data_IF_183403879369
#
_entry.id   IF_183403879369
#
_cell.length_a   1.000
_cell.length_b   1.000
_cell.length_c   1.000
_cell.angle_alpha   90.00
_cell.angle_beta   90.00
_cell.angle_gamma   90.00
#
_symmetry.space_group_name_H-M   'P 1'
#
loop_
_entity.id
_entity.type
_entity.pdbx_description
1 polymer ?
#
# COMPACT_ATOMS: atom_id res chain seq x y z
N UNK A 1 0.12 -7.53 -21.51
CA UNK A 1 -0.69 -7.10 -22.32
C UNK A 1 -1.47 -6.13 -21.41
N UNK A 2 -1.98 -4.87 -21.87
CA UNK A 2 -2.61 -3.62 -21.14
C UNK A 2 -3.98 -4.23 -20.78
N UNK A 3 -4.51 -4.81 -19.37
CA UNK A 3 -6.20 -5.02 -19.46
C UNK A 3 -6.79 -3.59 -19.69
N UNK A 4 -7.58 -3.68 -20.41
CA UNK A 4 -8.37 -2.37 -20.85
C UNK A 4 -9.77 -2.76 -20.33
N UNK A 5 -10.33 -1.48 -19.29
CA UNK A 5 -11.64 -1.65 -18.38
C UNK A 5 -12.45 -1.07 -19.19
N UNK A 6 -13.81 -1.51 -19.03
CA UNK A 6 -15.01 -1.11 -19.09
C UNK A 6 -16.06 -0.52 -17.76
N UNK A 7 -16.16 0.92 -18.25
CA UNK A 7 -16.82 1.68 -16.95
C UNK A 7 -17.98 2.13 -17.10
N UNK A 8 -18.88 1.66 -16.66
CA UNK A 8 -20.17 1.95 -17.19
C UNK A 8 -21.17 2.43 -15.81
N UNK A 9 -21.46 4.06 -16.21
CA UNK A 9 -21.96 4.91 -15.28
C UNK A 9 -23.70 4.90 -15.36
N UNK A 10 -24.12 4.66 -14.04
CA UNK A 10 -25.42 5.06 -14.31
C UNK A 10 -25.59 6.01 -13.15
N UNK A 11 -26.53 6.76 -13.86
CA UNK A 11 -27.51 8.48 -12.93
C UNK A 11 -28.36 7.65 -12.32
N UNK A 12 -28.79 7.36 -10.95
CA UNK A 12 -29.52 7.07 -10.95
C UNK A 12 -29.62 6.86 -8.89
N UNK A 13 -30.59 7.33 -7.80
CA UNK A 13 -30.40 6.76 -7.01
C UNK A 13 -30.57 5.71 -6.26
N UNK A 14 -31.07 4.54 -6.76
CA UNK A 14 -30.60 3.22 -6.64
C UNK A 14 -29.64 3.00 -5.84
N UNK A 15 -29.88 1.89 -4.99
CA UNK A 15 -29.01 1.26 -3.81
C UNK A 15 -27.67 0.50 -5.04
N UNK A 16 -26.73 0.74 -5.07
CA UNK A 16 -25.85 -0.06 -5.67
C UNK A 16 -24.79 -1.89 -5.57
N UNK A 17 -25.50 -1.87 -4.26
CA UNK A 17 -25.42 -3.03 -3.61
C UNK A 17 -26.16 -4.04 -3.73
N UNK A 18 -27.63 -3.53 -3.61
CA UNK A 18 -29.22 -4.04 -4.55
C UNK A 18 -28.95 -4.42 -6.00
N UNK A 19 -28.11 -3.30 -6.62
CA UNK A 19 -28.46 -3.55 -8.15
C UNK A 19 -26.88 -4.81 -8.37
N UNK A 20 -26.09 -4.91 -7.77
CA UNK A 20 -25.43 -5.86 -8.12
C UNK A 20 -25.40 -7.48 -7.17
N UNK A 21 -26.59 -7.54 -6.55
CA UNK A 21 -26.99 -8.88 -5.84
C UNK A 21 -27.96 -8.86 -6.79
N UNK A 22 -28.60 -8.23 -7.82
CA UNK A 22 -29.48 -8.76 -8.31
C UNK A 22 -29.30 -8.79 -9.88
N UNK A 23 -28.18 -7.75 -10.54
CA UNK A 23 -26.84 -8.22 -11.14
C UNK A 23 -26.56 -9.63 -11.50
N UNK A 24 -26.00 -10.14 -10.13
CA UNK A 24 -25.54 -11.65 -10.17
C UNK A 24 -24.23 -12.03 -11.00
N UNK A 25 -23.26 -10.99 -11.78
CA UNK A 25 -22.30 -11.01 -12.77
C UNK A 25 -21.25 -10.97 -12.44
N UNK A 26 -20.46 -12.56 -11.94
CA UNK A 26 -18.92 -12.24 -11.75
C UNK A 26 -18.05 -11.86 -12.11
N UNK A 27 -18.28 -11.45 -13.47
CA UNK A 27 -17.02 -10.70 -14.32
C UNK A 27 -16.85 -9.06 -13.14
N UNK A 28 -18.05 -8.61 -13.01
CA UNK A 28 -17.72 -7.18 -12.08
C UNK A 28 -16.93 -7.24 -10.77
N UNK A 29 -15.91 -6.53 -11.38
CA UNK A 29 -14.84 -6.23 -10.50
C UNK A 29 -14.82 -5.15 -9.24
N UNK A 30 -15.34 -4.52 -9.55
CA UNK A 30 -15.63 -3.46 -8.62
C UNK A 30 -17.07 -2.25 -8.76
N UNK A 31 -17.52 -1.80 -7.61
CA UNK A 31 -18.70 -0.74 -7.93
C UNK A 31 -18.40 0.44 -6.79
N UNK A 32 -18.63 1.71 -7.37
CA UNK A 32 -18.69 2.65 -6.61
C UNK A 32 -19.89 3.75 -6.69
N UNK A 33 -20.12 4.20 -5.10
CA UNK A 33 -21.37 5.02 -6.09
C UNK A 33 -21.30 6.47 -4.90
N UNK A 34 -21.40 7.31 -5.51
CA UNK A 34 -21.00 8.92 -5.25
C UNK A 34 -22.13 9.84 -5.77
N UNK A 35 -22.75 10.61 -5.24
CA UNK A 35 -23.51 11.98 -5.67
C UNK A 35 -24.89 11.04 -7.11
N UNK A 36 -25.56 10.29 -6.41
CA UNK A 36 -26.32 9.88 -7.20
C UNK A 36 -25.65 8.87 -8.65
N UNK A 37 -24.66 9.16 -8.79
CA UNK A 37 -24.14 8.40 -9.67
C UNK A 37 -23.42 6.75 -9.30
N UNK A 38 -23.56 5.54 -9.56
CA UNK A 38 -23.34 4.13 -9.70
C UNK A 38 -22.59 4.01 -10.54
N UNK A 39 -21.48 3.33 -10.38
CA UNK A 39 -19.93 3.06 -11.13
C UNK A 39 -20.14 1.63 -11.11
N UNK A 40 -19.85 0.87 -12.54
CA UNK A 40 -19.67 -0.53 -12.49
C UNK A 40 -18.26 -0.40 -13.45
N UNK A 41 -17.97 -1.48 -12.94
CA UNK A 41 -16.34 -2.14 -13.58
C UNK A 41 -16.00 -3.68 -13.77
N UNK A 42 -15.92 -3.36 -15.37
CA UNK A 42 -15.89 -4.69 -16.08
C UNK A 42 -14.22 -5.06 -16.61
N UNK A 43 -13.20 -6.07 -17.00
CA UNK A 43 -12.67 -6.21 -17.36
C UNK A 43 -12.79 -5.90 -18.76
N UNK A 44 -11.77 -5.70 -19.90
CA UNK A 44 -12.94 -5.15 -20.93
C UNK A 44 -12.92 -6.75 -21.87
N UNK A 45 -12.14 -8.03 -21.64
CA UNK A 45 -12.71 -9.58 -22.10
C UNK A 45 -13.56 -9.92 -21.53
N UNK A 46 -14.17 -9.33 -20.92
CA UNK A 46 -15.07 -10.00 -20.12
C UNK A 46 -16.54 -9.22 -19.70
N UNK A 47 -16.27 -7.99 -20.84
CA UNK A 47 -17.50 -7.17 -21.06
C UNK A 47 -18.45 -8.02 -22.85
N UNK A 48 -19.35 -8.17 -22.11
CA UNK A 48 -20.63 -8.58 -23.36
C UNK A 48 -21.81 -7.13 -23.00
N UNK A 49 -21.94 -6.55 -24.64
CA UNK A 49 -23.15 -5.53 -24.74
C UNK A 49 -24.24 -6.67 -24.15
N UNK A 50 -24.92 -7.36 -23.88
CA UNK A 50 -26.16 -8.36 -23.50
C UNK A 50 -26.17 -7.56 -22.36
N UNK A 51 -24.93 -7.09 -21.18
CA UNK A 51 -25.00 -6.85 -20.15
C UNK A 51 -25.71 -5.82 -19.54
N UNK A 52 -25.27 -4.75 -20.84
CA UNK A 52 -25.94 -3.57 -20.51
C UNK A 52 -27.81 -3.61 -20.53
N UNK A 53 -28.11 -4.68 -21.74
CA UNK A 53 -29.73 -5.01 -21.13
C UNK A 53 -30.15 -5.38 -19.78
N UNK A 54 -28.84 -5.94 -19.28
CA UNK A 54 -28.93 -7.15 -17.85
C UNK A 54 -29.37 -5.13 -16.60
N UNK A 55 -28.07 -5.06 -17.07
CA UNK A 55 -28.47 -3.70 -15.88
C UNK A 55 -29.84 -2.92 -16.53
N UNK A 56 -30.42 -2.99 -17.26
CA UNK A 56 -31.66 -2.00 -17.85
C UNK A 56 -33.01 -2.54 -16.85
N UNK A 57 -32.56 -4.30 -17.33
CA UNK A 57 -33.57 -5.05 -16.99
C UNK A 57 -33.72 -5.21 -15.10
N UNK A 58 -32.59 -5.07 -14.76
CA UNK A 58 -32.47 -4.86 -12.90
C UNK A 58 -32.91 -3.71 -12.35
N UNK A 59 -32.27 -2.49 -13.27
CA UNK A 59 -32.53 -1.20 -12.67
C UNK A 59 -34.42 -0.83 -12.54
N UNK A 60 -34.80 -1.72 -13.53
CA UNK A 60 -36.53 -1.15 -13.54
C UNK A 60 -36.87 -1.84 -12.70
N UNK A 61 -36.26 -2.86 -12.20
CA UNK A 61 -37.02 -4.43 -11.54
C UNK A 61 -36.88 -3.34 -9.42
N UNK A 62 -36.03 -2.79 -9.36
CA UNK A 62 -35.39 -2.11 -7.90
C UNK A 62 -35.62 -0.56 -8.21
N UNK A 63 -35.87 -0.18 -9.44
CA UNK A 63 -35.99 1.83 -9.56
C UNK A 63 -37.10 1.46 -10.16
N UNK A 64 -38.11 1.31 -8.92
CA UNK A 64 -39.76 2.04 -9.29
C UNK A 64 -40.16 3.05 -10.01
N UNK A 65 -39.64 3.54 -10.78
CA UNK A 65 -39.81 5.12 -11.26
C UNK A 65 -39.90 5.07 -12.93
N UNK A 66 -40.57 5.66 -13.65
CA UNK A 66 -41.29 5.62 -14.61
C UNK A 66 -40.09 6.04 -16.05
N UNK A 67 -38.43 6.49 -15.67
CA UNK A 67 -37.75 7.30 -16.04
C UNK A 67 -36.45 6.43 -16.29
N UNK A 68 -36.06 6.26 -17.37
CA UNK A 68 -35.18 5.21 -17.45
C UNK A 68 -33.48 5.52 -17.31
N UNK A 69 -32.88 5.45 -15.78
CA UNK A 69 -31.64 6.17 -15.62
C UNK A 69 -30.91 6.63 -17.03
N UNK A 70 -30.11 7.36 -17.15
CA UNK A 70 -29.05 7.55 -18.02
C UNK A 70 -27.94 6.41 -17.69
N UNK A 71 -27.43 6.03 -18.60
CA UNK A 71 -26.66 4.92 -18.55
C UNK A 71 -25.15 5.26 -19.68
N UNK A 72 -24.10 5.67 -19.62
CA UNK A 72 -22.94 5.59 -20.13
C UNK A 72 -22.45 4.48 -19.96
N UNK A 73 -21.64 3.77 -21.31
CA UNK A 73 -20.56 2.90 -21.43
C UNK A 73 -19.49 3.40 -22.02
N UNK A 74 -18.47 3.81 -21.18
CA UNK A 74 -16.88 4.19 -21.45
C UNK A 74 -15.48 2.82 -21.20
N UNK A 75 -15.34 2.66 -22.55
CA UNK A 75 -13.57 2.08 -22.52
C UNK A 75 -12.11 3.03 -22.25
N UNK A 76 -11.93 2.33 -20.54
CA UNK A 76 -11.32 3.08 -19.70
C UNK A 76 -9.89 2.15 -20.71
N UNK A 77 -8.93 3.21 -20.64
CA UNK A 77 -7.72 2.14 -21.09
C UNK A 77 -6.98 1.74 -19.61
N UNK A 78 -6.40 0.61 -19.75
CA UNK A 78 -5.11 0.38 -18.61
C UNK A 78 -4.18 1.32 -18.31
N UNK A 79 -4.61 2.20 -17.18
CA UNK A 79 -3.82 2.82 -16.63
C UNK A 79 -3.16 3.21 -15.27
N UNK A 80 -1.85 3.30 -15.40
CA UNK A 80 -0.45 2.75 -14.61
C UNK A 80 -1.01 3.93 -13.27
N UNK A 81 -2.50 3.36 -12.36
CA UNK A 81 -2.61 4.41 -11.48
C UNK A 81 -1.83 4.59 -10.65
N UNK A 82 -0.63 3.63 -10.44
CA UNK A 82 0.65 3.53 -9.44
C UNK A 82 1.25 5.30 -10.11
N UNK A 83 1.29 5.01 -11.55
CA UNK A 83 2.24 6.02 -12.27
C UNK A 83 1.46 7.59 -12.43
N UNK A 84 0.15 7.62 -12.70
CA UNK A 84 -0.47 8.67 -12.63
C UNK A 84 -0.33 9.38 -11.33
N UNK A 85 -0.43 8.65 -9.98
CA UNK A 85 -0.94 9.03 -8.62
C UNK A 85 1.04 9.49 -8.71
N UNK A 86 2.03 8.92 -8.85
CA UNK A 86 3.12 8.94 -8.65
C UNK A 86 3.68 10.57 -9.38
N UNK A 87 3.51 10.55 -10.47
CA UNK A 87 3.16 12.19 -11.20
C UNK A 87 2.73 13.32 -10.40
N UNK A 88 1.45 13.06 -9.34
CA UNK A 88 0.84 14.08 -8.87
C UNK A 88 1.65 14.30 -7.33
N UNK A 89 2.50 13.20 -7.03
CA UNK A 89 2.65 13.60 -5.55
C UNK A 89 4.33 14.30 -5.74
N UNK A 90 3.62 15.40 -5.00
CA UNK A 90 4.88 16.55 -5.20
C UNK A 90 5.80 17.06 -3.95
N UNK A 91 6.98 17.13 -3.65
CA UNK A 91 7.35 17.36 -2.20
C UNK A 91 7.16 18.37 -1.01
N UNK A 92 6.84 17.60 -0.09
CA UNK A 92 6.41 18.22 0.58
C UNK A 92 7.36 18.90 1.83
N UNK A 93 7.31 20.14 2.41
CA UNK A 93 8.38 20.92 3.75
C UNK A 93 7.23 20.64 4.93
N UNK A 94 8.21 20.34 5.52
CA UNK A 94 7.45 19.96 6.97
C UNK A 94 8.06 20.91 7.95
N UNK A 95 7.22 21.55 8.71
CA UNK A 95 8.35 22.85 9.91
C UNK A 95 9.36 23.12 9.63
N UNK A 96 10.40 23.14 10.34
CA UNK A 96 11.59 23.86 9.70
C UNK A 96 12.34 23.76 8.42
N UNK A 97 12.46 22.78 8.45
CA UNK A 97 13.78 22.45 7.66
C UNK A 97 13.15 20.78 7.12
N UNK A 98 12.24 20.37 7.28
CA UNK A 98 12.13 19.17 6.79
C UNK A 98 11.39 18.55 5.32
N UNK A 99 12.00 18.11 4.32
CA UNK A 99 11.68 17.92 3.14
C UNK A 99 11.87 16.90 2.94
N UNK A 100 10.46 16.20 2.40
CA UNK A 100 10.00 14.83 1.79
C UNK A 100 9.73 15.06 0.73
N UNK A 101 10.31 14.16 -0.07
CA UNK A 101 10.12 14.12 -1.69
C UNK A 101 10.50 12.17 -2.14
N UNK A 102 9.78 11.93 -3.17
CA UNK A 102 10.27 10.78 -3.96
C UNK A 102 11.07 10.88 -4.77
N UNK A 103 11.83 9.66 -4.93
CA UNK A 103 12.81 9.15 -5.78
C UNK A 103 13.02 9.73 -7.18
N UNK A 104 12.14 10.11 -7.62
CA UNK A 104 12.12 10.86 -9.00
C UNK A 104 11.68 12.43 -9.23
N UNK A 105 11.56 13.18 -8.14
CA UNK A 105 11.60 14.33 -7.91
C UNK A 105 12.97 14.63 -7.48
N UNK A 106 13.14 15.97 -8.34
CA UNK A 106 15.02 16.83 -8.41
C UNK A 106 14.34 18.36 -7.75
N UNK A 107 13.95 18.55 -6.48
CA UNK A 107 13.65 19.52 -6.07
C UNK A 107 15.14 20.14 -5.11
N UNK A 108 15.39 21.02 -5.48
CA UNK A 108 16.57 21.67 -4.84
C UNK A 108 16.42 21.69 -3.40
N UNK A 109 17.22 21.61 -2.72
CA UNK A 109 17.54 21.95 -1.27
C UNK A 109 18.17 22.95 -0.25
N UNK A 110 17.52 23.46 0.42
CA UNK A 110 18.31 24.85 1.01
C UNK A 110 19.65 24.05 1.76
N UNK A 111 20.39 24.99 2.08
CA UNK A 111 21.53 24.50 2.67
C UNK A 111 21.13 23.80 4.67
N UNK A 112 19.64 24.19 4.92
CA UNK A 112 20.16 23.72 6.36
C UNK A 112 18.58 22.93 6.01
N UNK A 113 17.75 22.64 4.92
CA UNK A 113 17.30 21.73 5.07
C UNK A 113 17.38 20.00 4.76
N UNK A 114 16.72 19.29 5.81
CA UNK A 114 17.08 17.84 5.85
C UNK A 114 15.88 16.67 4.90
N UNK A 115 16.87 16.16 4.49
CA UNK A 115 16.10 15.33 3.27
C UNK A 115 15.42 14.20 3.64
N UNK A 116 14.23 13.74 3.19
CA UNK A 116 13.65 12.33 3.17
C UNK A 116 13.54 11.98 1.96
N UNK A 117 13.79 11.07 1.26
CA UNK A 117 13.43 10.17 -0.19
C UNK A 117 12.30 8.93 0.51
N UNK A 118 11.28 9.59 0.35
CA UNK A 118 9.47 8.90 0.69
C UNK A 118 9.00 8.14 -0.50
N UNK A 119 9.02 6.94 -1.04
CA UNK A 119 8.45 6.80 -2.79
C UNK A 119 6.78 6.35 -1.89
N UNK A 120 6.19 6.98 -1.88
CA UNK A 120 4.58 6.14 -1.50
C UNK A 120 4.40 5.18 -2.63
N UNK A 121 4.27 3.95 -2.13
CA UNK A 121 3.60 2.98 -2.43
C UNK A 121 2.76 2.54 -1.28
N UNK A 122 2.46 1.53 -1.57
CA UNK A 122 0.93 0.76 -0.18
C UNK A 122 0.49 0.89 1.00
N UNK A 123 2.20 1.55 1.56
CA UNK A 123 1.73 2.22 2.52
C UNK A 123 1.43 3.22 3.32
N UNK A 124 0.69 3.36 4.48
CA UNK A 124 0.20 4.36 5.37
C UNK A 124 1.51 5.26 6.09
N UNK A 125 1.16 6.34 6.03
CA UNK A 125 1.92 7.38 6.68
C UNK A 125 3.23 7.84 5.47
N UNK A 126 3.34 8.24 4.58
CA UNK A 126 3.53 9.11 3.42
C UNK A 126 4.01 10.64 3.87
N UNK A 127 3.75 10.81 5.06
CA UNK A 127 4.15 12.37 5.19
C UNK A 127 3.03 13.57 4.84
N UNK A 128 2.17 13.18 4.11
CA UNK A 128 0.95 13.45 3.59
C UNK A 128 -0.11 13.97 4.54
N UNK A 129 -0.03 12.86 5.79
CA UNK A 129 -1.55 13.19 6.15
C UNK A 129 -1.00 14.37 7.13
N UNK A 130 -2.13 14.72 7.81
CA UNK A 130 -2.30 15.57 9.15
C UNK A 130 -1.37 15.54 10.22
N UNK A 131 -1.86 14.15 10.64
CA UNK A 131 -1.23 13.51 11.73
C UNK A 131 0.37 13.23 11.74
N UNK A 132 0.92 12.97 10.58
CA UNK A 132 2.02 12.73 10.42
C UNK A 132 3.06 14.12 10.43
N UNK A 133 2.38 14.98 9.46
CA UNK A 133 2.87 16.26 9.80
C UNK A 133 3.15 16.96 11.04
N UNK A 134 2.17 17.03 11.88
CA UNK A 134 2.47 17.58 13.23
C UNK A 134 2.94 16.43 14.07
N UNK A 135 3.27 15.27 13.89
CA UNK A 135 4.34 14.76 14.51
C UNK A 135 5.52 14.91 14.11
N UNK A 136 6.29 15.06 13.05
CA UNK A 136 7.40 15.49 12.45
C UNK A 136 7.74 17.18 12.66
N UNK A 137 7.10 18.01 12.49
CA UNK A 137 7.02 19.67 13.65
C UNK A 137 7.36 19.34 15.08
N UNK A 138 6.52 18.36 15.89
CA UNK A 138 6.90 18.10 16.99
C UNK A 138 8.20 17.51 17.31
N UNK A 139 8.46 16.43 16.33
CA UNK A 139 10.14 15.72 16.73
C UNK A 139 11.00 17.16 16.58
N UNK A 140 10.47 18.11 15.62
CA UNK A 140 11.98 19.02 15.75
C UNK A 140 12.07 19.79 16.94
N UNK A 141 11.20 19.74 17.92
CA UNK A 141 11.43 20.65 18.99
C UNK A 141 11.98 19.85 20.43
N UNK A 142 11.59 18.27 20.23
CA UNK A 142 11.95 17.48 21.46
C UNK A 142 13.02 16.45 21.13
N UNK A 143 13.25 16.30 19.79
CA UNK A 143 14.56 15.65 19.35
C UNK A 143 15.89 15.80 19.74
N UNK A 144 16.65 15.59 20.76
CA UNK A 144 18.12 16.26 21.08
C UNK A 144 19.06 15.51 20.72
N UNK A 145 20.37 15.58 20.38
CA UNK A 145 21.43 14.93 20.15
C UNK A 145 21.35 13.76 20.70
N UNK A 146 21.83 12.37 20.47
CA UNK A 146 22.41 11.53 21.34
C UNK A 146 21.08 10.58 21.88
N UNK A 147 19.99 10.93 21.84
CA UNK A 147 18.89 9.64 22.34
C UNK A 147 18.28 8.72 21.54
N UNK A 148 17.81 8.20 22.33
CA UNK A 148 17.34 6.85 21.83
C UNK A 148 15.77 6.94 21.35
N UNK A 149 15.03 6.29 20.28
CA UNK A 149 13.84 6.56 19.55
C UNK A 149 12.67 5.57 19.65
N UNK A 150 11.55 5.31 19.92
CA UNK A 150 11.02 4.12 19.60
C UNK A 150 9.64 4.38 18.91
N UNK A 151 9.35 3.95 17.63
CA UNK A 151 8.34 4.41 16.80
C UNK A 151 7.35 3.32 16.77
N UNK A 152 6.54 3.47 17.47
CA UNK A 152 5.20 2.38 17.99
C UNK A 152 4.00 2.40 16.68
N UNK A 153 3.48 1.60 15.84
CA UNK A 153 3.34 1.80 14.25
C UNK A 153 3.43 3.01 13.48
N UNK A 154 4.95 2.17 13.37
CA UNK A 154 5.90 2.58 12.10
C UNK A 154 5.99 2.78 10.98
N UNK A 155 4.82 2.16 10.11
CA UNK A 155 3.76 2.78 9.28
C UNK A 155 5.48 2.62 8.45
N UNK A 156 5.28 3.96 7.58
CA UNK A 156 6.55 3.79 6.65
C UNK A 156 8.01 4.27 7.28
N UNK A 157 8.04 4.34 8.35
CA UNK A 157 9.52 4.59 9.09
C UNK A 157 9.94 5.94 9.24
N UNK A 158 8.73 6.88 8.55
CA UNK A 158 9.35 8.12 8.48
C UNK A 158 9.31 8.82 10.06
N UNK A 159 9.11 8.40 11.20
CA UNK A 159 9.09 9.57 12.32
C UNK A 159 10.46 9.27 13.12
N UNK A 160 11.16 7.65 12.40
CA UNK A 160 11.61 6.87 13.06
C UNK A 160 13.30 7.25 12.32
N UNK A 161 13.49 7.69 11.26
CA UNK A 161 14.04 8.33 9.91
C UNK A 161 14.07 9.76 9.92
N UNK A 162 12.96 10.24 10.19
CA UNK A 162 13.17 12.14 10.96
C UNK A 162 13.45 11.76 12.12
N UNK A 163 13.72 11.26 13.10
CA UNK A 163 14.39 11.54 14.10
C UNK A 163 15.63 11.17 14.35
N UNK A 164 16.50 9.96 13.45
CA UNK A 164 17.71 10.63 13.21
C UNK A 164 18.11 11.09 12.67
N UNK A 165 17.70 12.03 11.43
CA UNK A 165 18.21 13.07 10.79
C UNK A 165 18.03 14.36 11.82
N UNK A 166 17.39 14.39 12.92
CA UNK A 166 17.84 14.93 13.76
C UNK A 166 18.02 15.02 14.57
N UNK A 167 19.20 14.07 14.98
CA UNK A 167 20.43 13.99 15.52
C UNK A 167 20.13 12.62 16.68
N UNK A 168 18.64 11.91 16.70
CA UNK A 168 19.04 10.96 17.82
C UNK A 168 20.71 9.90 17.36
N UNK A 169 21.10 9.28 18.22
CA UNK A 169 21.87 8.23 18.69
C UNK A 169 20.88 6.66 17.96
N UNK A 170 19.79 6.31 18.19
CA UNK A 170 19.38 5.12 17.61
C UNK A 170 17.69 5.63 17.15
N UNK A 171 17.03 4.98 16.49
CA UNK A 171 15.66 4.62 16.78
C UNK A 171 15.71 3.29 15.84
N UNK A 172 14.39 2.50 16.79
CA UNK A 172 13.81 1.45 16.67
C UNK A 172 12.28 1.37 16.41
N UNK A 173 11.63 1.36 15.42
CA UNK A 173 10.69 1.18 14.48
C UNK A 173 10.05 -0.58 14.35
N UNK A 174 8.63 -0.51 15.00
CA UNK A 174 7.63 -1.46 15.41
C UNK A 174 6.95 -1.51 14.34
N UNK A 175 6.04 -2.71 13.89
CA UNK A 175 4.90 -2.45 13.28
C UNK A 175 4.69 -3.96 13.21
N UNK A 176 2.88 -4.15 13.64
CA UNK A 176 2.44 -5.18 13.65
C UNK A 176 2.29 -6.06 12.00
N UNK A 177 2.33 -4.85 10.99
CA UNK A 177 2.25 -5.48 9.76
C UNK A 177 3.33 -5.98 8.77
N UNK A 178 4.10 -6.52 8.84
CA UNK A 178 4.94 -7.12 8.08
C UNK A 178 5.60 -6.42 6.78
N UNK A 179 4.31 -6.25 5.92
CA UNK A 179 4.60 -4.91 4.91
C UNK A 179 4.52 -3.60 5.15
N UNK A 180 4.31 -3.41 5.88
CA UNK A 180 4.46 -2.30 6.99
C UNK A 180 6.11 -1.87 6.70
N UNK A 181 6.67 -3.08 7.69
CA UNK A 181 8.19 -3.09 8.22
C UNK A 181 9.43 -3.21 6.52
N UNK A 182 8.50 -3.92 5.93
CA UNK A 182 9.37 -4.01 4.14
C UNK A 182 8.73 -2.77 3.46
N UNK A 183 8.22 -1.79 3.53
CA UNK A 183 8.04 -0.93 3.28
C UNK A 183 9.16 0.37 3.73
N UNK A 184 9.07 0.53 5.47
CA UNK A 184 10.19 1.09 5.87
C UNK A 184 11.68 0.76 5.68
N UNK A 185 11.87 -0.50 5.53
CA UNK A 185 13.18 -1.24 5.11
C UNK A 185 13.66 -0.21 3.61
N UNK A 186 12.75 -0.69 3.01
CA UNK A 186 13.22 -0.02 1.37
C UNK A 186 13.16 1.88 1.38
N UNK A 187 12.51 1.90 2.67
CA UNK A 187 12.42 3.61 2.65
C UNK A 187 14.09 3.91 3.25
N UNK A 188 14.45 2.96 4.46
CA UNK A 188 15.35 3.19 5.02
C UNK A 188 16.88 2.82 4.10
N UNK A 189 16.32 2.32 3.24
CA UNK A 189 17.66 1.92 2.40
C UNK A 189 17.69 3.23 1.03
N UNK A 190 16.45 3.81 0.76
CA UNK A 190 16.48 4.60 -0.12
C UNK A 190 17.51 6.02 0.43
N UNK A 191 17.44 6.21 1.86
CA UNK A 191 17.96 7.54 2.76
C UNK A 191 19.58 6.97 3.13
N UNK A 192 19.81 6.06 2.65
CA UNK A 192 21.07 4.70 3.24
C UNK A 192 20.80 5.48 4.94
N UNK A 193 20.08 5.19 5.21
CA UNK A 193 20.01 4.48 7.02
C UNK A 193 20.84 2.92 7.25
N UNK A 194 22.25 3.07 8.36
CA UNK A 194 22.36 2.31 8.69
C UNK A 194 21.83 1.15 10.07
N UNK A 195 23.07 0.76 10.98
CA UNK A 195 22.33 0.19 11.73
C UNK A 195 22.02 0.82 12.95
N UNK A 196 21.89 2.50 13.03
CA UNK A 196 21.43 3.02 13.84
C UNK A 196 19.86 3.27 13.56
N UNK A 197 18.97 2.41 12.78
CA UNK A 197 17.53 2.22 12.41
C UNK A 197 17.34 0.53 12.54
N UNK A 198 16.67 0.37 13.55
CA UNK A 198 16.39 -0.90 13.53
C UNK A 198 14.58 -0.95 13.47
N UNK A 199 14.24 -2.03 12.19
CA UNK A 199 12.56 -1.88 12.03
C UNK A 199 12.28 -3.76 12.26
N UNK A 200 11.39 -3.61 12.78
CA UNK A 200 10.93 -5.12 13.00
C UNK A 200 9.03 -5.26 13.00
N UNK A 201 9.01 -6.35 13.17
CA UNK A 201 7.48 -6.75 13.22
C UNK A 201 7.36 -7.39 14.32
N UNK A 202 6.21 -6.27 15.31
CA UNK A 202 5.74 -6.94 15.97
C UNK A 202 4.56 -7.97 16.37
N UNK A 203 5.44 -9.78 17.19
CA UNK A 203 4.38 -10.26 17.55
C UNK A 203 5.36 -11.61 16.87
N UNK A 204 6.66 -11.42 16.41
CA UNK A 204 7.60 -12.65 16.77
C UNK A 204 7.56 -12.79 17.95
N UNK A 205 7.86 -14.46 19.07
CA UNK A 205 8.43 -14.67 19.64
C UNK A 205 9.51 -13.23 20.44
N UNK A 206 9.48 -12.92 21.47
CA UNK A 206 10.81 -12.56 22.23
C UNK A 206 11.77 -13.52 22.66
N UNK A 207 12.49 -14.04 21.53
CA UNK A 207 13.44 -15.00 21.96
C UNK A 207 14.27 -14.47 23.23
N UNK A 208 14.17 -15.35 24.38
CA UNK A 208 14.74 -15.10 25.60
C UNK A 208 15.78 -13.74 25.24
N UNK A 209 15.28 -13.01 26.27
CA UNK A 209 16.64 -12.02 26.19
C UNK A 209 17.72 -12.20 27.24
N UNK A 210 18.90 -12.39 26.24
CA UNK A 210 19.97 -12.33 26.84
C UNK A 210 21.13 -10.74 27.47
N UNK A 211 20.94 -10.57 28.49
CA UNK A 211 20.86 -9.09 29.02
C UNK A 211 22.50 -8.78 29.06
N UNK A 212 23.49 -9.64 27.97
CA UNK A 212 24.84 -9.51 28.00
C UNK A 212 25.24 -9.97 26.08
N UNK A 213 25.84 -9.14 25.90
CA UNK A 213 26.20 -9.17 24.13
C UNK A 213 25.99 -9.29 23.16
N UNK A 214 26.59 -8.13 22.34
CA UNK A 214 26.19 -8.22 20.82
C UNK A 214 26.08 -9.88 20.17
N UNK A 215 25.27 -10.27 19.24
CA UNK A 215 25.78 -10.88 17.96
C UNK A 215 24.30 -11.51 17.88
N UNK A 216 23.41 -11.49 16.49
CA UNK A 216 22.56 -12.66 16.32
C UNK A 216 21.96 -11.89 14.58
N UNK A 217 22.69 -12.60 13.69
CA UNK A 217 22.23 -12.03 12.28
C UNK A 217 20.80 -13.73 12.42
N UNK A 218 19.58 -13.01 11.74
CA UNK A 218 18.68 -13.79 11.38
C UNK A 218 18.63 -13.86 9.50
N UNK A 219 19.61 -15.28 9.31
CA UNK A 219 19.27 -15.61 8.07
C UNK A 219 18.07 -16.02 7.68
N UNK A 220 17.10 -15.41 7.05
CA UNK A 220 16.36 -16.28 5.91
C UNK A 220 16.94 -17.27 4.72
N UNK A 221 18.06 -17.96 5.04
CA UNK A 221 18.39 -19.00 4.16
C UNK A 221 17.63 -19.72 4.29
N UNK A 222 16.55 -20.17 2.64
CA UNK A 222 15.89 -21.59 2.36
C UNK A 222 16.30 -22.42 2.72
N UNK A 223 15.15 -23.43 3.24
CA UNK A 223 15.05 -24.98 3.17
C UNK A 223 13.63 -25.50 3.41
N UNK A 224 12.88 -25.49 2.16
CA UNK A 224 11.51 -26.86 2.25
C UNK A 224 12.11 -27.86 2.09
N UNK A 225 11.97 -28.78 2.41
CA UNK A 225 12.30 -30.50 1.91
C UNK A 225 11.50 -31.58 3.06
N UNK A 226 10.79 -32.00 2.77
CA UNK A 226 10.57 -33.54 2.79
C UNK A 226 9.09 -33.58 2.73
N UNK A 227 8.04 -34.27 2.25
CA UNK A 227 8.90 -36.02 1.67
C UNK A 227 7.18 -36.27 1.02
N UNK A 228 7.00 -36.74 0.10
CA UNK A 228 5.59 -37.42 -0.18
C UNK A 228 6.27 -38.92 -0.39
N UNK A 229 5.17 -40.16 0.05
CA UNK A 229 5.15 -40.96 0.81
C UNK A 229 6.03 -42.15 -0.87
N UNK A 230 6.90 -43.36 -0.38
CA UNK A 230 7.60 -44.39 -0.94
C UNK A 230 6.23 -45.57 -1.28
N UNK A 231 6.53 -45.58 -3.13
CA UNK A 231 6.01 -47.33 -3.10
C UNK A 231 7.41 -47.91 -3.93
N UNK A 232 7.09 -49.38 -2.91
CA UNK A 232 8.56 -50.02 -2.61
C UNK A 232 9.14 -50.97 -4.29
N UNK A 233 10.53 -50.84 -3.90
CA UNK A 233 11.20 -51.61 -4.37
C UNK A 233 10.64 -53.25 -4.76
N UNK A 234 10.55 -54.52 -5.94
CA UNK A 234 12.44 -55.04 -5.91
C UNK A 234 11.61 -56.12 -7.04
N UNK A 235 12.40 -57.17 -7.36
CA UNK A 235 14.02 -56.94 -7.92
C UNK A 235 14.14 -57.31 -9.37
N UNK A 236 15.74 -57.23 -9.59
CA UNK A 236 15.81 -58.22 -10.80
C UNK A 236 16.08 -59.29 -10.99
N UNK A 237 16.05 -60.08 -12.18
CA UNK A 237 16.93 -60.74 -13.05
C UNK A 237 17.29 -60.73 -14.42
N UNK A 238 18.21 -60.74 -14.68
CA UNK A 238 19.20 -61.46 -15.96
C UNK A 238 18.19 -62.18 -17.15
N UNK A 239 18.32 -62.43 -18.05
CA UNK A 239 17.91 -62.44 -19.21
C UNK A 239 18.46 -62.20 -20.53
#
# INVERSE_FOLDING_TARGET
MTQNWIEVRIESSADSGELLDQLDDPAVTGAWQENGVIRLFWPADRWNPDVLQDIRQVLREIGKEMEQPAITVDSLPDQDWNAVWARSVRPIRIGRRIVIRPTWDRTELAPDEVELIIDSKQAFGTGHHATTRLLIEWLEEVIRAGQRVLDVGTGSGILAMVALRLGAASALGIDSDPVAIQCAQEHAAANRFGPELELRTAGGELGPSNPAGVSGAVSASSRSRRQAPALGSAPRASG
#
